data_IF_894762458313
#
_entry.id   IF_894762458313
#
_cell.length_a   1.000
_cell.length_b   1.000
_cell.length_c   1.000
_cell.angle_alpha   90.00
_cell.angle_beta   90.00
_cell.angle_gamma   90.00
#
_symmetry.space_group_name_H-M   'P 1'
#
loop_
_entity.id
_entity.type
_entity.pdbx_description
1 polymer ?
#
# COMPACT_ATOMS: atom_id res chain seq x y z
N UNK A 1 -20.88 6.33 1.40
CA UNK A 1 -20.56 6.08 0.40
C UNK A 1 -18.96 5.65 -0.08
N UNK A 2 -19.09 4.21 -0.67
CA UNK A 2 -17.67 3.82 -0.86
C UNK A 2 -17.20 3.37 -2.24
N UNK A 3 -16.05 4.19 -2.66
CA UNK A 3 -15.71 3.69 -4.28
C UNK A 3 -15.11 2.18 -4.39
N UNK A 4 -15.94 1.24 -5.20
CA UNK A 4 -15.00 -0.16 -5.82
C UNK A 4 -13.99 -0.21 -6.36
N UNK A 5 -12.74 -0.25 -6.24
CA UNK A 5 -11.94 -0.21 -7.44
C UNK A 5 -11.27 -1.71 -7.69
N UNK A 6 -11.07 -2.05 -9.21
CA UNK A 6 -10.80 -4.10 -9.12
C UNK A 6 -8.75 -4.08 -9.19
N UNK A 7 -8.76 -4.51 -8.91
CA UNK A 7 -7.21 -4.97 -9.55
C UNK A 7 -6.98 -5.99 -10.17
N UNK A 8 -7.83 -5.80 -11.30
CA UNK A 8 -8.11 -7.06 -12.22
C UNK A 8 -8.16 -6.28 -13.72
N UNK A 9 -8.33 -6.81 -14.60
CA UNK A 9 -8.70 -6.56 -16.13
C UNK A 9 -9.59 -7.56 -16.62
N UNK A 10 -10.07 -7.26 -18.11
CA UNK A 10 -10.29 -8.79 -18.92
C UNK A 10 -9.99 -8.43 -20.24
N UNK A 11 -9.47 -9.45 -21.02
CA UNK A 11 -8.84 -9.69 -22.03
C UNK A 11 -9.91 -10.30 -23.11
N UNK A 12 -9.77 -9.60 -24.77
CA UNK A 12 -10.84 -10.01 -25.35
C UNK A 12 -9.94 -9.72 -26.76
N UNK A 13 -9.96 -10.81 -27.57
CA UNK A 13 -9.79 -11.07 -28.99
C UNK A 13 -10.62 -10.14 -29.63
N UNK A 14 -9.76 -9.07 -30.37
CA UNK A 14 -10.33 -8.20 -31.44
C UNK A 14 -10.95 -9.45 -32.74
N UNK A 15 -12.08 -8.75 -33.14
CA UNK A 15 -12.51 -9.06 -34.17
C UNK A 15 -11.55 -8.80 -35.35
N UNK A 16 -11.25 -7.65 -35.42
CA UNK A 16 -10.12 -7.12 -36.36
C UNK A 16 -9.61 -6.27 -35.42
N UNK A 17 -8.17 -6.81 -35.58
CA UNK A 17 -7.35 -6.41 -34.77
C UNK A 17 -6.73 -4.59 -35.38
N UNK A 18 -7.01 -4.36 -36.49
CA UNK A 18 -6.98 -3.20 -36.90
C UNK A 18 -8.13 -1.54 -36.22
N UNK A 19 -8.85 -2.06 -35.89
CA UNK A 19 -10.08 -1.74 -35.14
C UNK A 19 -9.60 -2.30 -33.22
N UNK A 20 -8.97 -1.69 -32.57
CA UNK A 20 -8.14 -1.64 -31.42
C UNK A 20 -8.39 -0.30 -30.11
N UNK A 21 -9.83 0.29 -30.49
CA UNK A 21 -9.91 1.07 -30.02
C UNK A 21 -11.11 0.48 -29.16
N UNK A 22 -11.55 1.52 -27.59
CA UNK A 22 -12.30 1.09 -27.06
C UNK A 22 -13.51 0.56 -27.29
N UNK A 23 -13.75 -0.35 -27.44
CA UNK A 23 -15.30 -0.91 -27.86
C UNK A 23 -15.63 -1.25 -28.85
N UNK A 24 -14.67 -2.08 -29.67
CA UNK A 24 -14.48 -2.48 -30.92
C UNK A 24 -14.63 -3.78 -30.79
N UNK A 25 -15.13 -4.51 -32.10
CA UNK A 25 -15.96 -5.73 -31.88
C UNK A 25 -14.99 -6.83 -31.03
N UNK A 26 -15.48 -7.52 -30.81
CA UNK A 26 -14.27 -8.96 -29.68
C UNK A 26 -15.33 -10.17 -30.26
N UNK A 27 -14.75 -11.64 -30.01
CA UNK A 27 -15.43 -12.76 -30.65
C UNK A 27 -15.72 -13.54 -29.34
N UNK A 28 -15.28 -12.59 -28.24
CA UNK A 28 -15.59 -13.43 -26.69
C UNK A 28 -14.77 -13.25 -25.88
N UNK A 29 -14.61 -13.53 -24.94
CA UNK A 29 -13.45 -13.56 -23.98
C UNK A 29 -11.69 -14.30 -23.88
N UNK A 30 -10.84 -13.88 -23.97
CA UNK A 30 -9.25 -14.35 -23.90
C UNK A 30 -8.84 -14.75 -22.63
N UNK A 31 -8.08 -16.21 -22.55
CA UNK A 31 -6.61 -16.12 -21.12
C UNK A 31 -7.33 -17.00 -20.25
N UNK A 32 -8.70 -16.48 -19.65
CA UNK A 32 -9.47 -16.86 -19.06
C UNK A 32 -10.93 -17.24 -19.76
N UNK A 33 -11.81 -18.50 -18.69
CA UNK A 33 -13.02 -18.72 -19.52
C UNK A 33 -14.19 -17.41 -19.39
N UNK A 34 -13.81 -16.55 -18.39
CA UNK A 34 -14.79 -15.24 -18.71
C UNK A 34 -13.78 -13.93 -18.83
N UNK A 35 -12.55 -14.16 -19.28
CA UNK A 35 -11.45 -13.27 -19.75
C UNK A 35 -10.86 -12.55 -18.85
N UNK A 36 -11.16 -12.67 -17.66
CA UNK A 36 -11.07 -11.72 -16.07
C UNK A 36 -9.00 -12.27 -15.85
N UNK A 37 -8.24 -11.36 -15.42
CA UNK A 37 -7.00 -11.44 -15.10
C UNK A 37 -6.45 -10.89 -14.31
N UNK A 38 -5.46 -11.23 -13.34
CA UNK A 38 -4.78 -10.32 -12.03
C UNK A 38 -4.28 -9.25 -12.59
N UNK A 39 -3.85 -8.21 -12.01
CA UNK A 39 -3.17 -6.96 -12.17
C UNK A 39 -2.06 -7.56 -12.49
N UNK A 40 -1.48 -8.36 -11.00
CA UNK A 40 0.01 -8.86 -11.43
C UNK A 40 0.24 -9.77 -12.91
N UNK A 41 -0.69 -10.66 -13.16
CA UNK A 41 -0.69 -11.61 -14.26
C UNK A 41 -0.89 -10.58 -16.10
N UNK A 42 -0.88 -9.44 -16.00
CA UNK A 42 -1.41 -8.65 -17.01
C UNK A 42 0.24 -7.70 -17.00
N UNK A 43 0.74 -7.75 -15.65
CA UNK A 43 1.80 -6.85 -15.59
C UNK A 43 3.14 -8.24 -15.87
N UNK A 44 2.76 -9.05 -15.62
CA UNK A 44 4.15 -10.15 -15.72
C UNK A 44 3.86 -10.53 -17.08
N UNK A 45 2.87 -11.09 -17.47
CA UNK A 45 2.92 -12.44 -18.69
C UNK A 45 1.96 -12.12 -19.52
N UNK A 46 1.66 -10.55 -19.93
CA UNK A 46 0.94 -10.17 -20.88
C UNK A 46 1.97 -9.07 -21.62
N UNK A 47 3.12 -8.40 -21.39
CA UNK A 47 3.83 -7.52 -21.70
C UNK A 47 3.43 -6.18 -21.99
N UNK A 48 1.93 -6.08 -21.32
CA UNK A 48 1.60 -4.58 -20.65
C UNK A 48 1.95 -3.68 -20.25
N UNK A 49 3.31 -3.44 -20.04
CA UNK A 49 4.29 -2.65 -19.98
C UNK A 49 4.82 -1.26 -20.45
N UNK A 50 5.13 -0.39 -19.46
CA UNK A 50 6.01 0.80 -19.96
C UNK A 50 5.36 1.59 -21.37
N UNK A 51 5.72 1.46 -22.28
CA UNK A 51 4.67 2.44 -23.43
C UNK A 51 4.10 1.92 -24.56
N UNK A 52 3.47 0.37 -24.22
CA UNK A 52 2.35 -0.21 -24.67
C UNK A 52 1.01 -0.20 -23.66
N UNK A 53 0.82 0.66 -22.50
CA UNK A 53 0.11 0.88 -21.69
C UNK A 53 -0.47 2.27 -22.25
N UNK A 54 -1.90 2.33 -22.76
CA UNK A 54 -2.64 3.42 -22.98
C UNK A 54 -3.63 3.63 -21.82
N UNK A 55 -3.67 5.16 -21.07
CA UNK A 55 -4.30 5.86 -20.70
C UNK A 55 -6.01 6.73 -21.27
N UNK A 56 -6.50 5.68 -21.14
CA UNK A 56 -7.46 6.86 -21.92
C UNK A 56 -8.50 7.73 -20.64
N UNK A 57 -8.47 9.05 -20.51
CA UNK A 57 -9.27 10.01 -19.43
C UNK A 57 -10.19 10.08 -19.73
N UNK A 58 -11.30 9.41 -21.40
CA UNK A 58 -12.25 10.15 -21.08
C UNK A 58 -13.66 9.05 -20.49
N UNK A 59 -12.71 7.37 -20.40
CA UNK A 59 -13.47 6.54 -19.88
C UNK A 59 -12.66 6.20 -18.47
N UNK A 60 -11.49 6.60 -18.17
CA UNK A 60 -11.13 6.70 -16.69
C UNK A 60 -10.40 5.14 -16.45
N UNK A 61 -9.42 4.75 -17.65
CA UNK A 61 -9.23 3.26 -17.78
C UNK A 61 -8.25 3.22 -17.99
N UNK A 62 -6.80 2.13 -18.14
CA UNK A 62 -5.74 1.64 -19.10
C UNK A 62 -6.38 0.49 -20.17
N UNK A 63 -5.47 0.41 -21.20
CA UNK A 63 -5.57 -0.77 -22.01
C UNK A 63 -4.46 -0.68 -22.62
N UNK A 64 -4.35 -2.31 -22.69
CA UNK A 64 -2.90 -2.63 -23.79
C UNK A 64 -3.25 -3.59 -25.00
N UNK A 65 -2.61 -3.88 -25.70
CA UNK A 65 -2.99 -4.78 -27.03
C UNK A 65 -1.78 -5.57 -27.28
N UNK A 66 -1.92 -6.89 -26.94
CA UNK A 66 -0.74 -7.79 -27.29
C UNK A 66 -1.47 -8.76 -28.53
N UNK A 67 -0.54 -8.99 -29.37
CA UNK A 67 -1.21 -9.17 -30.60
C UNK A 67 -2.74 -8.95 -31.32
N UNK A 68 -3.85 -9.78 -30.89
CA UNK A 68 -5.01 -9.62 -31.99
C UNK A 68 -5.76 -9.21 -30.28
N UNK A 69 -5.42 -10.07 -29.28
CA UNK A 69 -5.95 -9.48 -27.71
C UNK A 69 -5.87 -8.05 -27.43
N UNK A 70 -6.99 -7.64 -27.17
CA UNK A 70 -7.19 -6.02 -25.96
C UNK A 70 -7.30 -6.35 -24.74
N UNK A 71 -6.89 -5.84 -23.96
CA UNK A 71 -6.77 -6.31 -22.38
C UNK A 71 -7.15 -4.67 -21.56
N UNK A 72 -8.39 -4.93 -20.92
CA UNK A 72 -8.50 -3.29 -19.96
C UNK A 72 -8.51 -3.67 -18.64
N UNK A 73 -7.87 -2.65 -18.07
CA UNK A 73 -7.87 -2.82 -16.97
C UNK A 73 -7.80 -1.38 -16.17
N UNK A 74 -7.22 -1.45 -14.86
CA UNK A 74 -7.30 -0.09 -13.70
C UNK A 74 -5.34 -0.09 -13.82
N UNK A 75 -4.67 0.66 -14.01
CA UNK A 75 -3.62 1.05 -13.68
C UNK A 75 -2.64 2.81 -13.23
N UNK A 76 -2.85 3.44 -14.25
CA UNK A 76 -3.38 5.11 -13.75
C UNK A 76 -4.21 5.56 -13.49
N UNK A 77 -5.29 5.29 -13.62
CA UNK A 77 -6.75 4.93 -13.62
C UNK A 77 -6.98 5.00 -12.32
N UNK A 78 -6.29 4.44 -11.42
CA UNK A 78 -6.38 4.02 -10.01
C UNK A 78 -6.06 5.80 -9.06
N UNK A 79 -5.40 6.48 -9.89
CA UNK A 79 -5.10 7.48 -9.07
C UNK A 79 -6.36 8.45 -9.17
N UNK A 80 -6.84 8.42 -10.10
CA UNK A 80 -7.73 9.54 -10.76
C UNK A 80 -9.05 9.23 -10.36
N UNK A 81 -9.27 7.53 -10.39
CA UNK A 81 -10.34 7.40 -9.05
C UNK A 81 -10.46 7.32 -7.95
N UNK A 82 -9.43 7.29 -7.06
CA UNK A 82 -9.17 7.99 -5.66
C UNK A 82 -9.25 9.12 -5.47
N UNK A 83 -8.81 10.09 -6.36
CA UNK A 83 -9.03 11.51 -6.29
C UNK A 83 -10.58 12.27 -7.00
N UNK A 84 -11.21 11.42 -7.31
CA UNK A 84 -12.27 11.88 -7.96
C UNK A 84 -13.31 11.11 -6.31
N UNK A 85 -12.93 9.87 -5.51
CA UNK A 85 -13.75 9.80 -4.42
C UNK A 85 -13.55 10.80 -3.46
N UNK A 86 -12.53 11.58 -3.41
CA UNK A 86 -11.92 12.29 -2.03
C UNK A 86 -12.88 13.99 -2.44
N UNK A 87 -12.33 13.94 -3.94
CA UNK A 87 -13.24 15.48 -4.51
C UNK A 87 -14.65 15.24 -4.18
N UNK A 88 -15.30 14.23 -4.12
CA UNK A 88 -16.79 14.07 -4.32
C UNK A 88 -17.53 13.74 -2.53
N UNK A 89 -16.51 13.94 -2.05
CA UNK A 89 -16.60 13.34 -0.46
C UNK A 89 -16.94 11.89 0.03
N UNK A 90 -16.35 11.16 -0.95
CA UNK A 90 -17.08 9.68 -0.20
C UNK A 90 -16.00 9.51 0.82
N UNK A 91 -16.62 8.13 1.74
CA UNK A 91 -15.98 7.77 2.80
C UNK A 91 -14.76 7.32 2.48
N UNK A 92 -14.53 6.52 1.53
CA UNK A 92 -13.39 6.16 0.63
C UNK A 92 -13.27 5.23 -0.25
N UNK A 93 -12.27 4.29 -0.42
CA UNK A 93 -12.66 3.62 -1.49
C UNK A 93 -12.74 1.96 -0.90
N UNK A 94 -13.03 0.94 -1.43
CA UNK A 94 -12.68 -0.34 -1.22
C UNK A 94 -12.01 -1.09 -2.42
N UNK A 95 -11.26 -2.25 -2.55
CA UNK A 95 -10.30 -2.74 -3.52
C UNK A 95 -11.20 -4.28 -3.30
N UNK A 96 -11.20 -4.79 -4.70
CA UNK A 96 -11.26 -6.32 -4.76
C UNK A 96 -10.31 -6.64 -5.98
N UNK A 97 -9.45 -7.49 -5.57
CA UNK A 97 -9.15 -7.63 -4.49
C UNK A 97 -7.42 -7.53 -3.97
N UNK A 98 -6.87 -7.26 -3.10
CA UNK A 98 -5.32 -6.88 -2.53
C UNK A 98 -4.25 -7.68 -3.45
N UNK A 99 -4.97 -9.31 -3.04
CA UNK A 99 -3.94 -10.45 -3.59
C UNK A 99 -3.76 -10.24 -5.40
N UNK A 100 -4.05 -9.51 -6.27
CA UNK A 100 -4.22 -9.12 -7.13
C UNK A 100 -3.48 -8.25 -7.63
N UNK A 101 -2.65 -7.58 -6.86
CA UNK A 101 -1.54 -6.25 -7.12
C UNK A 101 -0.61 -7.21 -7.57
N UNK A 102 0.42 -6.25 -8.00
CA UNK A 102 1.69 -6.32 -8.09
C UNK A 102 2.30 -5.62 -7.35
N UNK A 103 3.38 -6.62 -6.09
CA UNK A 103 4.00 -5.72 -5.32
C UNK A 103 3.81 -4.31 -5.08
N UNK A 104 2.05 -3.90 -4.21
CA UNK A 104 1.75 -3.36 -3.78
C UNK A 104 1.38 -1.94 -4.97
N UNK A 105 2.05 -2.03 -5.94
CA UNK A 105 1.40 -1.08 -7.11
C UNK A 105 0.66 -0.05 -7.21
N UNK A 106 -0.38 -0.93 -7.78
CA UNK A 106 -1.88 0.02 -7.46
C UNK A 106 -2.74 0.43 -5.76
N UNK A 107 -1.69 -0.47 -4.87
CA UNK A 107 -2.40 -0.17 -3.21
C UNK A 107 -1.28 1.35 -3.09
N UNK A 108 -0.12 1.24 -3.16
CA UNK A 108 0.56 2.69 -3.15
C UNK A 108 0.05 3.51 -3.91
N UNK A 109 -0.62 3.64 -5.13
CA UNK A 109 -0.89 4.32 -6.52
C UNK A 109 -2.69 5.14 -5.72
N UNK A 110 -3.36 4.24 -4.50
CA UNK A 110 -4.37 4.19 -4.15
C UNK A 110 -4.08 5.82 -2.83
N UNK A 111 -2.64 5.04 -2.55
CA UNK A 111 -2.58 5.70 -0.83
C UNK A 111 -2.91 4.96 0.13
N UNK A 112 -2.68 3.44 -0.05
CA UNK A 112 -2.38 2.57 1.24
C UNK A 112 -0.92 2.81 1.58
N UNK A 113 -0.98 3.59 2.58
CA UNK A 113 0.38 3.40 2.98
C UNK A 113 0.80 2.34 3.69
N UNK A 114 1.92 1.51 3.72
CA UNK A 114 2.26 0.37 4.11
C UNK A 114 2.34 1.29 5.58
N UNK A 115 1.16 1.56 6.78
CA UNK A 115 1.47 2.11 7.93
C UNK A 115 2.75 1.88 8.33
N UNK A 116 3.56 2.86 8.65
CA UNK A 116 4.88 3.19 8.95
C UNK A 116 4.96 2.26 10.31
N UNK A 117 5.31 1.00 10.10
CA UNK A 117 5.35 0.28 11.52
C UNK A 117 5.84 0.99 12.81
N UNK A 118 6.78 2.12 12.47
CA UNK A 118 7.80 3.07 13.62
C UNK A 118 6.17 3.85 14.45
N UNK A 119 5.16 4.57 13.82
CA UNK A 119 4.57 5.02 14.29
C UNK A 119 3.38 4.50 15.04
N UNK A 120 2.80 2.84 15.13
CA UNK A 120 1.79 2.11 15.47
C UNK A 120 2.95 1.75 16.76
N UNK A 121 3.94 1.29 16.60
CA UNK A 121 5.01 1.26 17.72
C UNK A 121 5.10 1.80 18.92
N UNK A 122 5.36 3.52 17.57
CA UNK A 122 5.85 4.51 18.89
C UNK A 122 4.18 4.67 20.06
N UNK A 123 2.93 4.25 19.45
CA UNK A 123 2.14 4.70 19.79
C UNK A 123 1.70 3.60 20.83
N UNK A 124 2.53 2.19 20.47
CA UNK A 124 1.93 1.36 21.86
C UNK A 124 3.02 1.39 22.59
N UNK A 125 4.15 1.55 22.28
CA UNK A 125 5.33 2.04 23.37
C UNK A 125 4.73 3.47 24.14
N UNK A 126 4.26 4.67 23.81
CA UNK A 126 3.74 5.60 24.74
C UNK A 126 2.33 5.01 25.67
N UNK A 127 1.28 4.22 25.46
CA UNK A 127 0.45 3.63 25.79
C UNK A 127 1.43 2.22 27.09
N UNK A 128 2.50 2.27 26.76
CA UNK A 128 2.71 1.38 27.55
C UNK A 128 3.92 1.99 28.97
N UNK A 129 4.41 2.67 28.44
CA UNK A 129 4.96 4.03 29.37
C UNK A 129 4.21 4.58 30.10
N UNK A 130 2.85 4.81 29.71
CA UNK A 130 2.28 5.38 30.77
C UNK A 130 1.04 4.79 31.90
N UNK A 131 1.17 3.31 31.29
CA UNK A 131 0.12 2.47 31.81
C UNK A 131 1.08 1.66 33.05
N UNK A 132 2.31 1.49 32.59
CA UNK A 132 3.49 1.31 33.81
C UNK A 132 3.84 2.53 34.66
N UNK A 133 4.09 3.45 34.29
CA UNK A 133 4.23 4.62 34.96
C UNK A 133 2.36 4.80 36.40
N UNK A 134 1.42 5.21 35.69
CA UNK A 134 0.30 4.75 36.39
C UNK A 134 0.44 4.03 37.31
N UNK A 135 0.62 2.33 37.19
CA UNK A 135 1.20 1.06 38.27
C UNK A 135 1.87 1.19 39.07
N UNK A 136 3.18 1.89 38.91
CA UNK A 136 4.08 2.35 39.63
C UNK A 136 3.43 3.53 40.89
N UNK A 137 2.59 4.40 40.13
CA UNK A 137 1.87 5.83 41.01
C UNK A 137 0.91 5.31 41.88
N UNK A 138 0.52 3.77 41.62
CA UNK A 138 -0.64 3.24 42.97
C UNK A 138 -0.10 2.16 43.63
N UNK A 139 0.92 1.91 43.97
CA UNK A 139 1.95 0.94 44.82
C UNK A 139 2.75 1.55 45.98
N UNK A 140 2.13 2.57 46.56
CA UNK A 140 3.75 3.26 47.66
C UNK A 140 2.88 4.69 47.98
N UNK A 141 2.40 4.74 48.72
CA UNK A 141 2.27 5.88 49.41
C UNK A 141 3.38 6.14 51.00
N UNK A 142 3.87 5.12 51.02
CA UNK A 142 4.66 4.92 52.88
C UNK A 142 6.26 4.73 52.71
N UNK A 143 6.64 4.85 51.85
CA UNK A 143 8.42 4.97 51.61
C UNK A 143 8.83 5.63 50.50
N UNK A 144 9.49 6.99 50.20
CA UNK A 144 10.21 7.47 49.31
C UNK A 144 11.91 6.98 48.97
N UNK A 145 12.10 6.47 50.13
CA UNK A 145 13.04 5.37 49.86
C UNK A 145 13.40 4.36 48.97
N UNK A 146 12.26 3.33 48.92
CA UNK A 146 11.64 2.09 48.39
C UNK A 146 11.45 2.64 46.76
N UNK A 147 10.92 3.65 46.84
CA UNK A 147 10.14 4.48 45.70
C UNK A 147 11.55 4.27 44.22
N UNK A 148 12.22 5.25 45.17
CA UNK A 148 13.77 5.19 44.10
C UNK A 148 14.66 3.87 44.02
N UNK A 149 14.74 3.24 44.69
CA UNK A 149 15.18 1.81 44.39
C UNK A 149 14.28 1.03 43.22
N UNK A 150 13.21 1.09 43.90
CA UNK A 150 11.98 0.28 42.88
C UNK A 150 12.03 0.89 41.23
N UNK A 151 11.74 1.98 41.30
CA UNK A 151 12.35 2.60 39.65
C UNK A 151 13.64 2.32 39.38
N UNK A 152 14.68 2.08 40.07
CA UNK A 152 15.92 2.08 39.15
C UNK A 152 16.21 0.40 38.95
N UNK A 153 15.38 -0.58 40.21
CA UNK A 153 15.47 -1.93 39.60
C UNK A 153 14.57 -2.59 38.84
N UNK A 154 13.25 -1.63 38.26
CA UNK A 154 12.23 -2.17 37.60
C UNK A 154 12.24 -1.61 36.25
N UNK A 155 12.33 -0.39 36.37
CA UNK A 155 12.42 0.46 35.46
C UNK A 155 13.59 0.65 34.23
N UNK A 156 14.42 0.75 34.82
CA UNK A 156 15.84 0.70 33.87
C UNK A 156 16.32 -0.66 33.40
N UNK A 157 15.68 -1.63 33.69
CA UNK A 157 16.36 -3.21 32.64
C UNK A 157 15.11 -2.97 31.54
N UNK A 158 13.68 -2.83 32.35
CA UNK A 158 12.44 -2.41 31.47
C UNK A 158 12.71 -1.51 30.06
N UNK A 159 13.29 -0.56 30.08
CA UNK A 159 13.77 0.36 28.86
C UNK A 159 14.82 -0.34 28.30
N UNK A 160 15.79 -0.43 28.98
CA UNK A 160 16.99 -1.42 28.11
C UNK A 160 16.88 -2.25 27.62
N UNK A 161 15.88 -3.77 28.01
CA UNK A 161 15.75 -4.73 26.99
C UNK A 161 14.30 -3.98 25.86
N UNK A 162 13.64 -3.29 26.30
CA UNK A 162 12.39 -2.35 25.24
C UNK A 162 13.35 -1.59 23.90
N UNK A 163 14.68 -0.84 24.21
CA UNK A 163 15.15 0.08 23.53
C UNK A 163 16.18 -0.86 22.50
N UNK A 164 16.68 -2.31 23.30
CA UNK A 164 17.86 -2.65 22.43
C UNK A 164 16.72 -3.95 21.20
N UNK A 165 15.31 -4.10 21.91
CA UNK A 165 14.16 -4.85 20.86
C UNK A 165 14.08 -4.39 19.75
N UNK A 166 13.82 -2.48 19.88
CA UNK A 166 13.47 -1.77 19.16
C UNK A 166 14.67 -1.22 18.09
N UNK A 167 15.83 -1.04 18.59
CA UNK A 167 17.05 -1.10 18.14
C UNK A 167 17.08 -2.38 16.83
N UNK A 168 17.52 -3.56 17.30
CA UNK A 168 17.07 -4.88 16.36
C UNK A 168 16.39 -4.57 15.53
N UNK A 169 14.81 -4.46 16.00
CA UNK A 169 13.84 -4.22 14.64
C UNK A 169 14.01 -3.09 13.78
N UNK A 170 14.50 -2.47 14.22
CA UNK A 170 14.49 -1.15 13.28
C UNK A 170 16.03 -1.70 12.56
N UNK A 171 16.92 -2.26 12.73
CA UNK A 171 18.17 -2.75 12.59
C UNK A 171 17.87 -3.91 11.09
N UNK A 172 17.22 -4.91 11.87
CA UNK A 172 16.49 -5.89 11.30
C UNK A 172 15.44 -5.42 9.84
N UNK A 173 14.53 -4.33 10.06
CA UNK A 173 14.17 -3.38 9.05
C UNK A 173 14.45 -2.96 8.46
N UNK A 174 16.10 -1.94 8.32
CA UNK A 174 16.64 -1.31 7.49
C UNK A 174 17.58 -2.56 6.78
N UNK A 175 17.55 -3.43 7.29
CA UNK A 175 18.25 -4.59 6.76
C UNK A 175 17.51 -5.32 5.53
N UNK A 176 16.41 -5.26 5.46
CA UNK A 176 15.04 -6.13 4.25
C UNK A 176 14.92 -4.64 4.05
N UNK A 177 15.07 -2.92 4.39
CA UNK A 177 14.84 -2.28 3.65
C UNK A 177 15.85 -2.11 2.28
N UNK A 178 17.34 -2.25 2.72
CA UNK A 178 18.31 -2.03 2.04
C UNK A 178 18.68 -3.19 1.01
N UNK A 179 18.22 -4.76 1.68
CA UNK A 179 18.20 -5.47 0.20
C UNK A 179 17.25 -5.18 -0.78
N UNK A 180 16.09 -4.53 -0.35
CA UNK A 180 15.26 -3.97 -1.59
C UNK A 180 15.78 -2.63 -1.86
N UNK A 181 16.64 -2.36 -1.97
CA UNK A 181 17.26 -0.97 -1.86
C UNK A 181 17.71 -0.47 -3.14
N UNK A 182 17.74 -1.74 -4.22
CA UNK A 182 17.53 -1.28 -5.65
C UNK A 182 16.55 -0.81 -6.67
N UNK A 183 15.25 -0.67 -5.54
CA UNK A 183 13.91 -0.50 -5.95
C UNK A 183 13.75 0.82 -4.76
N UNK A 184 14.18 1.40 -3.82
CA UNK A 184 13.82 1.80 -2.54
C UNK A 184 14.46 3.65 -2.43
N UNK A 185 15.38 4.01 -3.36
CA UNK A 185 15.89 5.36 -3.20
C UNK A 185 15.42 6.70 -3.78
N UNK A 186 14.47 6.06 -4.66
CA UNK A 186 13.46 7.37 -5.14
C UNK A 186 11.92 7.74 -4.20
N UNK A 187 12.11 7.08 -3.12
CA UNK A 187 10.78 7.14 -2.81
C UNK A 187 11.12 8.27 -1.49
N UNK A 188 11.63 8.95 -1.24
CA UNK A 188 11.85 9.14 0.33
C UNK A 188 11.97 10.95 -0.57
N UNK A 189 12.62 11.15 -1.27
CA UNK A 189 12.30 12.31 -1.75
C UNK A 189 11.35 13.16 -2.13
N UNK A 190 10.26 12.50 -2.44
CA UNK A 190 8.88 13.22 -2.35
C UNK A 190 7.97 13.83 -1.50
N UNK A 191 8.34 12.80 -0.07
CA UNK A 191 7.03 12.73 1.18
C UNK A 191 7.76 13.91 1.97
N UNK A 192 8.39 15.08 2.15
CA UNK A 192 8.47 16.27 2.92
C UNK A 192 9.04 17.53 1.89
N UNK A 193 8.64 17.66 0.87
CA UNK A 193 8.80 18.92 0.47
C UNK A 193 7.47 19.71 -0.51
N UNK A 194 6.26 19.30 0.16
CA UNK A 194 5.56 20.31 -0.36
C UNK A 194 4.04 19.86 0.56
N UNK A 195 4.24 21.20 1.62
CA UNK A 195 3.44 21.74 2.42
C UNK A 195 3.29 22.36 1.69
N UNK A 196 1.04 23.26 1.79
CA UNK A 196 0.17 23.95 1.81
C UNK A 196 1.46 24.62 0.61
N UNK A 197 -0.49 25.55 -0.63
CA UNK A 197 -1.16 26.57 0.31
C UNK A 197 -2.77 25.62 0.21
#
# INVERSE_FOLDING_TARGET
MVLGLLYQGYAWPLLDPSANEIGSPATGPAITHDGSMFYKDIKSNMGCDGEKVVYNSTYVTNYCINGPVWIGYDDEAIRTKVSYAREKGLLGYKVWHVGNDDNWVLSKAAGIGVFCFSCLLLYCLITFFSLMYNFIAQEDENDPKNKRHLLLVILLPTVATFTLLLVSAMWYLHKRATRNKGNFFSVVKILFLNHFP
#
